data_IF_675177879651
#
_entry.id   IF_675177879651
#
_cell.length_a   1.000
_cell.length_b   1.000
_cell.length_c   1.000
_cell.angle_alpha   90.00
_cell.angle_beta   90.00
_cell.angle_gamma   90.00
#
_symmetry.space_group_name_H-M   'P 1'
#
loop_
_entity.id
_entity.type
_entity.pdbx_description
1 polymer ?
#
# COMPACT_ATOMS: atom_id res chain seq x y z
N UNK A 1 8.97 -3.15 -9.42
CA UNK A 1 7.98 -2.38 -9.74
C UNK A 1 6.40 -2.09 -9.44
N UNK A 2 5.77 -1.47 -8.80
CA UNK A 2 4.50 -1.36 -8.43
C UNK A 2 3.42 -1.44 -9.83
N UNK A 3 2.13 -1.97 -9.86
CA UNK A 3 1.73 -2.61 -10.88
C UNK A 3 0.92 -0.87 -11.68
N UNK A 4 0.14 -0.09 -10.32
CA UNK A 4 0.16 1.23 -10.68
C UNK A 4 0.67 2.39 -11.12
N UNK A 5 2.18 2.14 -10.49
CA UNK A 5 3.03 2.88 -10.89
C UNK A 5 3.38 2.86 -12.38
N UNK A 6 3.51 1.11 -12.35
CA UNK A 6 3.55 0.92 -13.89
C UNK A 6 2.30 1.55 -14.88
N UNK A 7 1.36 1.53 -14.55
CA UNK A 7 -0.14 2.09 -15.28
C UNK A 7 0.34 3.76 -15.54
N UNK A 8 0.96 4.70 -14.33
CA UNK A 8 0.96 5.95 -14.49
C UNK A 8 2.19 5.57 -15.63
N UNK A 9 3.08 5.03 -15.87
CA UNK A 9 4.45 4.77 -16.86
C UNK A 9 3.63 4.84 -18.34
N UNK A 10 2.80 3.84 -18.18
CA UNK A 10 2.39 3.46 -19.62
C UNK A 10 1.16 4.21 -20.20
N UNK A 11 0.65 5.27 -19.16
CA UNK A 11 -0.21 6.68 -19.87
C UNK A 11 0.82 7.55 -20.54
N UNK A 12 1.43 7.66 -20.65
CA UNK A 12 2.43 8.71 -20.79
C UNK A 12 3.25 7.78 -21.96
N UNK A 13 4.33 6.67 -22.15
CA UNK A 13 5.08 6.08 -23.19
C UNK A 13 4.06 5.44 -24.00
N UNK A 14 2.84 5.40 -23.92
CA UNK A 14 2.26 4.38 -24.52
C UNK A 14 1.83 2.90 -23.95
N UNK A 15 0.77 2.50 -24.57
CA UNK A 15 0.48 0.58 -24.31
C UNK A 15 1.20 -0.38 -24.82
N UNK A 16 1.22 -1.27 -24.36
CA UNK A 16 1.94 -2.55 -24.28
C UNK A 16 0.81 -4.05 -24.90
N UNK A 17 1.19 -4.62 -26.09
CA UNK A 17 -0.19 -5.80 -26.36
C UNK A 17 0.71 -7.07 -25.75
N UNK A 18 -0.19 -7.96 -25.48
CA UNK A 18 0.02 -9.11 -25.53
C UNK A 18 -0.29 -10.14 -26.45
N UNK A 19 0.56 -11.24 -26.09
CA UNK A 19 0.50 -12.17 -27.57
C UNK A 19 -1.36 -12.46 -27.90
N UNK A 20 -1.95 -12.63 -26.85
CA UNK A 20 -3.57 -12.47 -26.88
C UNK A 20 -4.38 -11.34 -28.03
N UNK A 21 -3.41 -10.42 -28.39
CA UNK A 21 -3.93 -9.39 -28.21
C UNK A 21 -4.76 -8.50 -27.79
N UNK A 22 -4.45 -8.61 -26.28
CA UNK A 22 -5.07 -7.42 -25.18
C UNK A 22 -4.29 -6.38 -24.96
N UNK A 23 -4.79 -5.44 -24.97
CA UNK A 23 -3.60 -4.22 -24.84
C UNK A 23 -3.49 -3.99 -23.43
N UNK A 24 -2.55 -3.63 -22.60
CA UNK A 24 -1.67 -3.30 -21.43
C UNK A 24 -1.57 -1.62 -21.16
N UNK A 25 -2.51 -0.49 -21.01
CA UNK A 25 -1.98 0.68 -21.25
C UNK A 25 -1.76 1.37 -19.60
N UNK A 26 -2.11 2.93 -20.04
CA UNK A 26 -2.27 3.67 -18.20
C UNK A 26 -3.81 3.85 -18.01
N UNK A 27 -4.96 3.36 -18.67
CA UNK A 27 -6.27 2.62 -18.17
C UNK A 27 -6.27 1.46 -17.32
N UNK A 28 -6.11 0.53 -17.47
CA UNK A 28 -6.15 -1.05 -17.33
C UNK A 28 -4.82 -1.56 -16.46
N UNK A 29 -3.42 -1.14 -16.69
CA UNK A 29 -2.42 -2.33 -16.46
C UNK A 29 -2.66 -2.55 -14.95
N UNK A 30 -2.93 -2.03 -14.17
CA UNK A 30 -3.06 -2.19 -12.50
C UNK A 30 -3.99 -3.55 -12.53
N UNK A 31 -5.34 -3.27 -13.26
CA UNK A 31 -6.42 -4.43 -13.40
C UNK A 31 -5.30 -5.44 -14.40
N UNK A 32 -4.97 -5.37 -15.01
CA UNK A 32 -4.53 -6.41 -15.68
C UNK A 32 -3.47 -7.32 -15.29
N UNK A 33 -2.55 -6.98 -14.62
CA UNK A 33 -1.33 -7.36 -13.81
C UNK A 33 -1.63 -7.66 -12.35
N UNK A 34 -2.65 -7.37 -11.87
CA UNK A 34 -3.21 -7.53 -10.22
C UNK A 34 -4.14 -8.67 -10.34
N UNK A 35 -5.06 -8.73 -11.41
CA UNK A 35 -6.06 -9.39 -10.77
C UNK A 35 -5.79 -10.33 -12.33
N UNK A 36 -6.47 -9.68 -13.84
CA UNK A 36 -6.85 -10.46 -15.12
C UNK A 36 -5.88 -11.46 -15.62
N UNK A 37 -4.46 -11.23 -15.22
CA UNK A 37 -3.57 -12.55 -15.41
C UNK A 37 -4.08 -13.58 -14.49
N UNK A 38 -4.12 -13.68 -13.46
CA UNK A 38 -4.31 -14.85 -12.45
C UNK A 38 -5.87 -15.77 -12.93
N UNK A 39 -6.75 -14.35 -13.12
CA UNK A 39 -8.28 -15.27 -13.88
C UNK A 39 -8.05 -15.64 -15.13
N UNK A 40 -7.45 -15.11 -16.39
CA UNK A 40 -7.47 -15.65 -17.65
C UNK A 40 -6.26 -16.84 -17.94
N UNK A 41 -5.40 -16.89 -17.42
CA UNK A 41 -4.04 -17.48 -17.66
C UNK A 41 -3.56 -18.58 -17.36
N UNK A 42 -3.18 -19.39 -17.54
CA UNK A 42 -2.62 -20.75 -17.31
C UNK A 42 -1.27 -19.84 -16.07
N UNK A 43 -1.08 -20.82 -15.21
CA UNK A 43 -0.02 -19.93 -13.58
C UNK A 43 1.60 -20.30 -14.76
N UNK A 44 1.56 -21.18 -15.71
CA UNK A 44 3.25 -21.18 -16.27
C UNK A 44 3.34 -20.40 -17.54
N UNK A 45 2.18 -19.40 -17.82
CA UNK A 45 2.50 -18.05 -18.30
C UNK A 45 2.39 -16.31 -17.52
N UNK A 46 2.05 -16.82 -16.87
CA UNK A 46 1.66 -15.69 -16.07
C UNK A 46 3.27 -14.94 -15.82
N UNK A 47 4.01 -15.60 -15.63
CA UNK A 47 5.65 -14.71 -15.67
C UNK A 47 6.25 -14.24 -16.56
N UNK A 48 5.95 -14.79 -17.78
CA UNK A 48 6.28 -14.58 -19.37
C UNK A 48 5.97 -13.29 -19.81
N UNK A 49 4.29 -13.05 -19.53
CA UNK A 49 3.54 -12.23 -19.18
C UNK A 49 3.79 -10.90 -18.43
N UNK A 50 4.33 -10.63 -17.01
CA UNK A 50 4.52 -9.90 -16.58
C UNK A 50 6.10 -9.75 -17.34
N UNK A 51 7.17 -10.30 -17.42
CA UNK A 51 8.22 -10.00 -18.32
C UNK A 51 8.22 -9.54 -19.49
N UNK A 52 7.21 -9.68 -19.85
CA UNK A 52 6.91 -8.76 -21.75
C UNK A 52 6.54 -7.86 -21.12
N UNK A 53 5.49 -7.19 -20.66
CA UNK A 53 4.82 -6.25 -20.21
C UNK A 53 6.15 -4.95 -19.49
N UNK A 54 7.02 -5.55 -18.41
CA UNK A 54 7.60 -4.48 -17.58
C UNK A 54 8.64 -4.38 -18.39
N UNK A 55 9.31 -5.71 -19.32
CA UNK A 55 10.43 -5.19 -20.47
C UNK A 55 9.82 -4.31 -21.78
N UNK A 56 8.93 -4.50 -22.26
CA UNK A 56 7.95 -3.57 -23.04
C UNK A 56 7.98 -1.99 -22.47
N UNK A 57 7.41 -1.39 -21.28
CA UNK A 57 7.60 -0.71 -20.48
C UNK A 57 8.36 0.07 -20.79
N UNK A 58 10.06 -0.99 -19.78
CA UNK A 58 11.03 -0.44 -19.62
C UNK A 58 11.92 0.50 -20.67
N UNK A 59 11.71 -0.17 -21.99
CA UNK A 59 12.53 -0.15 -23.18
C UNK A 59 11.70 1.33 -23.75
N UNK A 60 10.38 1.32 -23.84
CA UNK A 60 9.46 2.84 -24.31
C UNK A 60 10.25 3.65 -23.01
N UNK A 61 10.26 3.56 -22.11
CA UNK A 61 10.36 4.45 -20.84
C UNK A 61 12.07 5.43 -21.34
N UNK A 62 13.09 4.29 -21.59
CA UNK A 62 14.55 4.63 -21.74
C UNK A 62 13.87 4.98 -23.38
N UNK A 63 13.88 4.64 -23.89
CA UNK A 63 13.45 5.48 -25.67
C UNK A 63 12.79 7.16 -25.49
N UNK A 64 12.26 7.41 -24.36
CA UNK A 64 11.15 8.73 -24.01
C UNK A 64 11.96 9.70 -23.26
N UNK A 65 13.59 9.15 -22.85
CA UNK A 65 14.12 9.81 -21.56
C UNK A 65 14.39 11.10 -22.19
N UNK A 66 14.78 10.91 -23.71
CA UNK A 66 14.91 11.95 -24.34
C UNK A 66 14.61 12.90 -25.23
N UNK A 67 13.39 13.08 -24.83
CA UNK A 67 11.85 13.26 -25.56
C UNK A 67 11.35 14.65 -24.96
N UNK A 68 10.17 15.06 -25.67
CA UNK A 68 9.07 16.18 -24.57
C UNK A 68 8.99 15.37 -23.51
N UNK A 69 8.42 14.37 -23.47
CA UNK A 69 7.43 13.71 -22.49
C UNK A 69 8.13 13.58 -20.82
N UNK A 70 9.74 13.87 -21.27
CA UNK A 70 10.73 14.03 -20.01
C UNK A 70 9.86 14.72 -18.45
N UNK A 71 9.31 15.29 -18.94
CA UNK A 71 8.34 16.22 -17.36
C UNK A 71 7.46 15.42 -16.92
N UNK A 72 6.76 15.07 -17.73
CA UNK A 72 5.60 13.89 -17.82
C UNK A 72 5.90 12.69 -17.00
N UNK A 73 6.73 12.29 -17.38
CA UNK A 73 8.05 11.15 -16.45
C UNK A 73 8.49 11.60 -15.29
N UNK A 74 8.88 12.79 -15.40
CA UNK A 74 9.28 13.11 -13.83
C UNK A 74 7.98 13.10 -12.66
N UNK A 75 7.13 13.54 -13.12
CA UNK A 75 5.82 13.87 -12.66
C UNK A 75 5.28 12.60 -12.15
N UNK A 76 5.64 11.43 -12.80
CA UNK A 76 4.27 10.31 -12.90
C UNK A 76 5.48 9.57 -11.16
N UNK A 77 6.81 9.72 -11.73
CA UNK A 77 8.03 9.03 -10.40
C UNK A 77 7.98 10.19 -9.31
N UNK A 78 7.70 11.15 -8.93
CA UNK A 78 7.00 11.89 -8.34
C UNK A 78 5.75 11.26 -7.46
N UNK A 79 4.80 11.56 -7.97
CA UNK A 79 3.50 10.74 -8.18
C UNK A 79 3.74 9.44 -7.08
N UNK A 80 4.33 8.43 -7.67
CA UNK A 80 4.90 7.20 -7.37
C UNK A 80 5.60 7.19 -5.84
N UNK A 81 6.57 7.90 -6.07
CA UNK A 81 7.04 8.19 -4.67
C UNK A 81 6.40 8.80 -3.79
N UNK A 82 5.82 9.64 -3.66
CA UNK A 82 4.78 10.45 -2.97
C UNK A 82 3.95 9.14 -2.05
N UNK A 83 3.35 8.36 -3.15
CA UNK A 83 2.18 7.26 -2.86
C UNK A 83 2.81 6.37 -2.20
N UNK A 84 4.14 5.97 -1.81
CA UNK A 84 5.05 4.86 -1.05
C UNK A 84 4.80 3.52 -2.62
N UNK A 85 4.82 3.99 -3.81
CA UNK A 85 5.02 2.61 -4.84
C UNK A 85 6.11 2.50 -5.51
N UNK A 86 7.72 3.78 -5.42
CA UNK A 86 8.84 3.48 -5.38
C UNK A 86 9.47 2.98 -4.33
N UNK A 87 10.39 2.68 -4.04
CA UNK A 87 11.46 2.32 -2.73
C UNK A 87 12.77 1.46 -3.33
N UNK A 88 13.74 2.66 -3.13
CA UNK A 88 14.81 2.57 -3.67
C UNK A 88 15.91 2.40 -2.08
N UNK A 89 17.08 1.24 -2.68
CA UNK A 89 18.32 1.22 -1.33
C UNK A 89 19.51 0.97 -1.97
N UNK A 90 20.48 1.85 -1.48
CA UNK A 90 21.38 1.64 -2.47
C UNK A 90 22.73 1.38 -1.44
N UNK A 91 23.79 0.63 -1.71
CA UNK A 91 24.80 0.55 -0.97
C UNK A 91 25.77 1.86 -0.82
N UNK A 92 25.95 2.81 -1.59
CA UNK A 92 26.36 3.97 -1.79
C UNK A 92 25.75 5.04 -0.81
N UNK A 93 26.12 5.20 0.52
CA UNK A 93 25.85 6.68 1.30
C UNK A 93 24.79 7.50 0.87
N UNK A 94 26.02 8.32 -0.13
CA UNK A 94 25.09 8.98 -0.34
C UNK A 94 23.69 9.47 -1.03
N UNK A 95 23.53 7.79 -1.97
CA UNK A 95 22.94 7.98 -2.77
C UNK A 95 21.41 7.58 -1.68
N UNK A 96 21.77 6.20 -0.51
CA UNK A 96 20.93 6.43 0.78
C UNK A 96 20.19 7.18 1.12
N UNK A 97 21.11 8.53 1.12
CA UNK A 97 20.79 9.82 1.68
C UNK A 97 20.02 10.28 0.83
N UNK A 98 20.08 10.21 -0.10
CA UNK A 98 19.50 10.98 -1.38
C UNK A 98 17.95 10.32 -1.11
N UNK A 99 17.98 9.09 -1.53
CA UNK A 99 16.43 8.34 -0.87
C UNK A 99 15.83 8.37 0.13
N UNK A 100 16.23 8.77 1.47
CA UNK A 100 16.19 8.65 2.67
C UNK A 100 15.63 10.37 2.61
N UNK A 101 16.10 11.49 1.81
CA UNK A 101 15.95 12.83 2.04
C UNK A 101 14.25 12.49 0.70
N UNK A 102 14.23 11.70 0.01
CA UNK A 102 13.04 11.64 -1.29
C UNK A 102 11.97 10.64 -0.06
N UNK A 103 12.24 10.21 0.93
CA UNK A 103 11.37 9.44 1.39
C UNK A 103 10.82 8.11 0.60
N UNK A 104 11.76 7.65 -0.03
CA UNK A 104 11.78 6.31 -1.05
C UNK A 104 12.89 5.56 -0.28
N UNK A 105 13.33 5.38 0.25
CA UNK A 105 14.71 4.33 1.10
C UNK A 105 13.24 3.27 1.94
N UNK A 106 12.13 3.51 2.04
CA UNK A 106 11.36 2.25 2.68
C UNK A 106 11.54 2.40 4.53
N UNK A 107 12.60 3.24 4.67
CA UNK A 107 12.98 3.34 5.98
C UNK A 107 11.96 4.04 7.38
N UNK A 108 11.83 3.42 8.48
CA UNK A 108 10.95 3.87 9.37
C UNK A 108 11.82 4.82 9.93
N UNK A 109 10.91 6.14 10.17
CA UNK A 109 11.33 7.28 10.94
C UNK A 109 11.35 7.49 12.17
N UNK A 110 12.79 7.33 12.43
CA UNK A 110 12.61 7.23 14.32
C UNK A 110 13.48 8.78 14.84
N UNK A 111 13.34 9.33 14.10
CA UNK A 111 13.43 11.02 14.48
C UNK A 111 12.41 11.64 15.15
N UNK A 112 12.61 12.38 16.16
CA UNK A 112 11.24 12.73 17.04
C UNK A 112 11.77 14.74 16.52
N UNK A 113 12.78 15.22 15.73
CA UNK A 113 12.50 16.72 15.59
C UNK A 113 12.15 16.41 13.92
N UNK A 114 12.04 15.49 13.18
CA UNK A 114 11.12 15.29 11.91
C UNK A 114 9.62 15.56 12.51
N UNK A 115 8.96 15.61 11.04
CA UNK A 115 7.57 15.98 11.19
C UNK A 115 6.87 14.01 11.66
N UNK A 116 6.05 14.07 12.77
CA UNK A 116 5.79 12.76 12.86
C UNK A 116 4.44 12.19 12.11
N UNK A 117 5.40 10.62 11.94
CA UNK A 117 4.91 9.59 10.71
C UNK A 117 4.09 9.02 11.66
N UNK A 118 2.51 8.45 11.27
CA UNK A 118 1.96 7.45 11.57
C UNK A 118 2.28 6.21 10.64
N UNK A 119 2.70 5.33 10.87
CA UNK A 119 2.11 4.31 9.90
C UNK A 119 1.55 2.89 9.76
N UNK A 120 0.87 3.01 9.02
CA UNK A 120 -0.62 2.17 8.72
C UNK A 120 -0.01 1.11 7.47
N UNK A 121 0.26 -0.45 8.05
CA UNK A 121 0.64 -1.27 6.72
C UNK A 121 -0.22 -2.48 6.94
N UNK A 122 -0.51 -2.50 5.85
CA UNK A 122 -0.75 -4.21 5.65
C UNK A 122 -0.18 -5.25 5.05
N UNK A 123 0.05 -6.41 5.13
CA UNK A 123 0.59 -7.28 4.49
C UNK A 123 -0.23 -8.36 4.55
N UNK A 124 -0.21 -9.03 3.25
CA UNK A 124 -0.83 -10.30 2.94
C UNK A 124 -0.33 -11.25 3.67
N UNK A 125 -1.27 -12.43 4.29
CA UNK A 125 -0.66 -13.42 4.94
C UNK A 125 -0.92 -15.03 4.82
N UNK A 126 -1.42 -14.53 3.98
CA UNK A 126 -2.71 -15.85 3.22
C UNK A 126 -1.42 -16.04 1.56
N UNK A 127 -0.64 -15.45 0.95
CA UNK A 127 -0.22 -15.54 -0.05
C UNK A 127 -1.36 -15.65 -1.12
N UNK A 128 -2.50 -15.15 -1.27
CA UNK A 128 -3.32 -14.83 -1.70
C UNK A 128 -2.89 -13.62 -2.91
N UNK A 129 -4.19 -13.64 -3.54
CA UNK A 129 -3.99 -12.24 -4.90
C UNK A 129 -5.37 -11.32 -4.18
N UNK A 130 -5.64 -11.41 -3.18
CA UNK A 130 -7.36 -11.23 -3.00
C UNK A 130 -6.81 -9.69 -2.18
N UNK A 131 -5.85 -9.28 -2.22
CA UNK A 131 -5.13 -8.11 -1.65
C UNK A 131 -5.78 -6.83 -3.40
N UNK A 132 -5.82 -7.28 -4.05
CA UNK A 132 -7.13 -7.03 -5.24
C UNK A 132 -8.13 -6.43 -4.66
N UNK A 133 -8.87 -6.94 -4.00
CA UNK A 133 -10.40 -6.45 -3.06
C UNK A 133 -10.03 -5.68 -1.64
N UNK A 134 -8.97 -5.11 -1.64
CA UNK A 134 -8.71 -4.41 -0.88
C UNK A 134 -9.16 -3.18 -0.54
N UNK A 135 -10.40 -2.43 -0.42
CA UNK A 135 -10.72 -1.47 0.15
C UNK A 135 -10.03 -1.06 1.33
N UNK A 136 -8.79 0.24 1.61
CA UNK A 136 -8.51 0.45 2.86
C UNK A 136 -8.57 2.00 2.89
N UNK A 137 -8.89 2.56 4.50
CA UNK A 137 -8.74 4.12 4.05
C UNK A 137 -8.30 4.31 5.71
N UNK A 138 -7.68 5.65 6.16
CA UNK A 138 -6.99 6.13 6.95
C UNK A 138 -7.65 7.59 6.83
N UNK A 139 -8.56 7.88 8.06
CA UNK A 139 -8.86 9.21 8.97
C UNK A 139 -8.69 9.34 9.87
N UNK A 140 -7.71 11.02 9.68
CA UNK A 140 -8.04 11.33 10.71
C UNK A 140 -9.10 12.61 11.31
N UNK A 141 -9.67 12.06 12.02
CA UNK A 141 -11.22 12.52 12.72
C UNK A 141 -10.87 13.83 13.64
N UNK A 142 -10.15 13.94 14.34
CA UNK A 142 -9.87 15.27 15.03
C UNK A 142 -8.52 15.46 14.95
N UNK A 143 -7.77 16.13 16.13
CA UNK A 143 -6.43 16.75 16.31
C UNK A 143 -6.99 17.32 17.86
N UNK A 144 -5.52 17.59 18.37
CA UNK A 144 -5.83 18.48 19.81
C UNK A 144 -4.50 18.99 20.28
N UNK A 145 -4.21 19.88 20.03
CA UNK A 145 -2.69 20.53 20.68
C UNK A 145 -2.70 20.12 22.20
N UNK A 146 -1.69 19.59 22.43
CA UNK A 146 -1.52 19.83 24.37
C UNK A 146 -0.12 20.54 24.55
N UNK A 147 -0.16 20.95 25.89
CA UNK A 147 0.30 22.17 26.18
C UNK A 147 2.42 21.74 26.12
N UNK A 148 2.40 20.99 26.12
CA UNK A 148 3.50 20.17 26.53
C UNK A 148 4.51 20.25 25.25
N UNK A 149 3.67 20.30 24.23
CA UNK A 149 4.41 20.40 22.65
C UNK A 149 4.02 19.23 21.76
N UNK A 150 2.94 18.03 22.39
CA UNK A 150 2.69 17.38 21.37
C UNK A 150 1.44 17.57 21.07
N UNK A 151 0.80 16.54 20.25
CA UNK A 151 -0.35 16.79 19.51
C UNK A 151 -1.14 15.62 19.62
N UNK A 152 -2.25 15.07 19.71
CA UNK A 152 -2.97 13.80 20.42
C UNK A 152 -4.52 14.40 19.25
N UNK A 153 -4.30 12.84 18.25
CA UNK A 153 -5.09 12.72 16.92
C UNK A 153 -6.02 11.63 17.54
N UNK A 154 -7.23 11.83 17.03
CA UNK A 154 -7.69 10.09 16.80
C UNK A 154 -8.14 9.99 15.24
N UNK A 155 -7.60 8.62 15.22
CA UNK A 155 -7.42 8.14 13.75
C UNK A 155 -8.28 6.65 13.51
N UNK A 156 -9.03 6.84 12.46
CA UNK A 156 -10.10 5.50 12.23
C UNK A 156 -8.88 4.66 11.08
N UNK A 157 -8.92 3.39 11.10
CA UNK A 157 -8.26 3.06 9.76
C UNK A 157 -9.62 1.73 9.53
N UNK A 158 -10.39 2.04 8.29
CA UNK A 158 -11.14 1.20 7.77
C UNK A 158 -10.28 0.04 7.04
N UNK A 159 -10.68 -1.24 6.75
CA UNK A 159 -10.34 -2.30 5.55
C UNK A 159 -12.01 -2.80 5.24
N UNK A 160 -12.16 -3.12 3.73
CA UNK A 160 -13.14 -4.18 3.87
C UNK A 160 -12.40 -4.44 2.62
N UNK A 161 -13.05 -5.99 2.45
CA UNK A 161 -13.28 -7.26 1.37
C UNK A 161 -14.17 -6.55 0.23
N UNK A 162 -14.20 -6.30 -0.92
CA UNK A 162 -15.00 -5.42 -1.78
C UNK A 162 -15.31 -6.49 -2.60
N UNK A 163 -14.66 -7.99 -3.15
CA UNK A 163 -15.46 -8.88 -4.02
C UNK A 163 -16.75 -8.95 -3.66
N UNK A 164 -17.20 -9.71 -5.09
CA UNK A 164 -18.46 -10.04 -5.38
C UNK A 164 -18.68 -10.93 -5.25
N UNK A 165 -20.32 -11.89 -4.70
CA UNK A 165 -20.44 -13.28 -5.18
C UNK A 165 -20.17 -13.32 -6.64
N UNK A 166 -20.44 -12.78 -7.47
CA UNK A 166 -19.91 -13.55 -8.64
C UNK A 166 -18.66 -14.04 -9.06
N UNK A 167 -17.64 -12.71 -8.64
CA UNK A 167 -16.17 -13.28 -8.32
C UNK A 167 -15.70 -14.34 -7.82
N UNK A 168 -16.51 -14.18 -6.36
CA UNK A 168 -16.37 -15.53 -5.80
C UNK A 168 -16.33 -16.81 -6.03
N UNK A 169 -17.43 -16.85 -7.21
CA UNK A 169 -17.88 -17.75 -8.15
C UNK A 169 -17.36 -18.63 -9.22
N UNK A 170 -16.18 -17.51 -9.52
CA UNK A 170 -15.45 -17.41 -10.58
C UNK A 170 -14.11 -17.49 -10.61
N UNK A 171 -13.74 -17.02 -9.15
CA UNK A 171 -12.41 -17.31 -8.68
C UNK A 171 -11.81 -18.13 -8.62
N UNK A 172 -10.27 -18.60 -9.62
CA UNK A 172 -9.44 -19.13 -9.87
C UNK A 172 -8.96 -19.88 -8.50
N UNK A 173 -8.60 -21.10 -8.52
CA UNK A 173 -7.83 -21.87 -7.04
C UNK A 173 -6.62 -21.06 -7.15
N UNK A 174 -5.99 -20.57 -7.90
CA UNK A 174 -4.81 -19.84 -7.25
C UNK A 174 -4.60 -18.58 -6.91
N UNK A 175 -5.56 -17.75 -7.13
CA UNK A 175 -5.67 -16.50 -7.09
C UNK A 175 -6.17 -16.55 -5.17
N UNK A 176 -6.76 -17.91 -5.20
CA UNK A 176 -7.11 -17.89 -2.76
C UNK A 176 -6.15 -17.73 -2.34
N UNK A 177 -5.19 -18.75 -2.96
CA UNK A 177 -3.70 -18.76 -1.82
C UNK A 177 -4.12 -19.96 -1.23
N UNK A 178 -2.63 -20.81 -0.86
CA UNK A 178 -2.79 -21.74 -0.01
C UNK A 178 -1.80 -21.70 1.41
N UNK A 179 -2.14 -21.64 2.80
CA UNK A 179 -1.52 -21.37 3.39
C UNK A 179 -1.94 -22.06 4.69
N UNK A 180 -3.18 -22.98 4.25
CA UNK A 180 -3.49 -23.49 6.02
C UNK A 180 -4.10 -22.80 7.01
N UNK A 181 -4.42 -21.04 6.85
CA UNK A 181 -4.49 -20.41 7.61
C UNK A 181 -6.47 -20.40 7.35
N UNK A 182 -6.84 -20.38 6.59
CA UNK A 182 -8.85 -20.05 6.30
C UNK A 182 -8.93 -20.78 5.59
N UNK A 183 -10.10 -21.83 5.57
CA UNK A 183 -10.67 -22.75 4.60
C UNK A 183 -11.93 -22.31 3.40
N UNK A 184 -11.73 -20.79 3.88
CA UNK A 184 -13.22 -19.73 3.21
C UNK A 184 -12.06 -19.57 1.99
N UNK A 185 -12.49 -19.52 1.26
CA UNK A 185 -12.31 -19.33 -0.09
C UNK A 185 -11.74 -17.45 -0.43
N UNK A 186 -12.88 -17.20 0.20
CA UNK A 186 -13.13 -15.27 0.18
C UNK A 186 -12.76 -14.88 1.42
N UNK A 187 -11.99 -15.53 2.47
CA UNK A 187 -11.24 -14.61 3.52
C UNK A 187 -10.11 -14.28 2.85
N UNK A 188 -9.76 -13.01 3.44
CA UNK A 188 -8.51 -11.71 2.79
C UNK A 188 -7.58 -12.22 3.89
N UNK A 189 -7.20 -12.43 4.18
CA UNK A 189 -6.40 -12.49 5.87
C UNK A 189 -4.81 -12.00 5.50
N UNK A 190 -5.00 -10.96 6.13
CA UNK A 190 -3.76 -9.59 6.12
C UNK A 190 -3.28 -9.65 7.48
N UNK A 191 -2.20 -8.62 7.70
CA UNK A 191 -1.81 -8.43 8.73
C UNK A 191 -1.74 -6.64 8.95
N UNK A 192 -2.21 -6.28 10.13
CA UNK A 192 -2.34 -4.38 9.97
C UNK A 192 -1.22 -4.25 11.14
N UNK A 193 -0.46 -3.07 10.91
CA UNK A 193 0.65 -2.84 11.40
C UNK A 193 0.36 -1.43 12.04
N UNK A 194 0.25 -1.27 13.25
CA UNK A 194 -0.30 0.55 13.19
C UNK A 194 1.29 1.37 13.80
N UNK A 195 2.05 1.75 13.09
CA UNK A 195 3.30 2.40 13.56
C UNK A 195 3.34 3.46 14.02
N UNK A 196 3.27 3.64 15.82
CA UNK A 196 3.20 5.02 16.62
C UNK A 196 4.59 5.99 16.07
N UNK A 197 3.78 6.93 15.68
CA UNK A 197 5.33 8.13 15.00
C UNK A 197 6.46 7.91 16.59
N UNK A 198 7.83 8.49 15.82
CA UNK A 198 8.60 8.61 16.30
C UNK A 198 8.55 8.97 17.69
N UNK A 199 9.04 9.17 19.30
CA UNK A 199 8.72 9.44 20.61
C UNK A 199 7.39 9.45 21.23
N UNK A 200 6.69 8.90 20.58
CA UNK A 200 4.64 9.20 19.90
C UNK A 200 4.81 7.51 20.95
N UNK A 201 2.88 7.68 20.51
CA UNK A 201 2.65 6.39 21.05
C UNK A 201 1.09 5.80 20.21
N UNK A 202 0.51 4.98 21.05
CA UNK A 202 -1.02 4.59 20.16
C UNK A 202 -1.22 3.93 21.37
N UNK A 203 -2.80 4.37 21.57
CA UNK A 203 -3.37 4.09 22.88
C UNK A 203 -5.00 3.82 22.30
N UNK A 204 -6.04 3.68 23.10
CA UNK A 204 -7.38 3.68 23.39
C UNK A 204 -7.81 3.06 22.07
N UNK A 205 -7.31 1.96 21.69
CA UNK A 205 -7.58 0.73 20.00
C UNK A 205 -8.80 0.35 20.42
N UNK A 206 -9.91 0.26 19.64
CA UNK A 206 -10.95 0.13 19.48
C UNK A 206 -11.15 -0.66 17.76
N UNK A 207 -11.86 -2.26 18.26
CA UNK A 207 -11.89 -2.85 16.94
C UNK A 207 -13.76 -2.92 16.62
N UNK A 208 -14.15 -2.60 15.63
CA UNK A 208 -15.11 -3.16 15.34
C UNK A 208 -15.24 -3.33 13.57
N UNK A 209 -16.95 -4.31 13.24
CA UNK A 209 -16.91 -4.20 11.65
C UNK A 209 -17.36 -5.91 11.83
N UNK A 210 -17.57 -6.68 10.96
CA UNK A 210 -18.20 -7.57 10.28
C UNK A 210 -17.27 -8.87 10.27
N UNK A 211 -16.25 -8.28 9.90
CA UNK A 211 -14.70 -9.17 9.79
C UNK A 211 -13.98 -9.22 11.57
N UNK A 212 -12.91 -10.18 11.32
CA UNK A 212 -12.13 -9.99 12.71
C UNK A 212 -10.79 -9.67 13.30
N UNK A 213 -10.98 -9.06 13.67
CA UNK A 213 -8.96 -8.41 14.17
C UNK A 213 -9.11 -8.55 15.28
N UNK A 214 -7.69 -8.98 15.76
CA UNK A 214 -7.69 -9.37 17.49
C UNK A 214 -5.88 -7.70 17.48
N UNK A 215 -5.68 -6.89 18.17
CA UNK A 215 -4.73 -6.08 18.20
C UNK A 215 -3.53 -6.83 19.73
N UNK A 216 -2.70 -6.51 19.21
CA UNK A 216 -1.50 -6.98 19.82
C UNK A 216 -0.36 -5.72 19.80
N UNK A 217 0.44 -5.62 21.19
CA UNK A 217 1.37 -4.50 21.16
C UNK A 217 2.99 -5.28 20.93
N UNK A 218 3.77 -4.36 20.29
CA UNK A 218 5.33 -4.70 20.33
C UNK A 218 5.96 -3.06 20.07
N UNK A 219 7.06 -3.83 20.05
CA UNK A 219 8.16 -2.70 19.42
C UNK A 219 8.83 -3.20 18.41
N UNK A 220 9.40 -2.45 17.41
CA UNK A 220 10.07 -2.43 16.63
C UNK A 220 10.59 -1.25 15.78
N UNK A 221 12.31 -1.65 15.48
CA UNK A 221 13.15 -0.13 15.39
C UNK A 221 12.83 0.68 16.43
N UNK A 222 13.11 0.55 17.64
CA UNK A 222 12.42 1.82 18.52
C UNK A 222 11.29 2.65 18.60
N UNK A 223 10.00 1.75 17.77
CA UNK A 223 8.93 2.73 17.66
C UNK A 223 8.37 1.30 18.18
N UNK A 224 6.83 1.88 18.92
CA UNK A 224 6.24 1.17 19.41
C UNK A 224 4.86 0.80 17.87
N UNK A 225 4.82 -0.42 18.18
CA UNK A 225 3.69 -0.99 17.05
C UNK A 225 2.49 -1.48 17.91
N UNK A 226 1.08 -1.09 16.92
CA UNK A 226 0.37 -2.24 17.23
C UNK A 226 -0.32 -2.95 16.15
N UNK A 227 -0.04 -4.32 16.20
CA UNK A 227 -0.48 -5.19 15.16
C UNK A 227 -1.37 -6.04 15.86
N UNK A 228 -2.42 -6.76 14.48
CA UNK A 228 -2.88 -7.92 14.83
C UNK A 228 -3.08 -8.43 13.34
N UNK A 229 -4.04 -9.91 12.92
CA UNK A 229 -4.17 -10.41 12.26
C UNK A 229 -5.77 -10.02 11.52
N UNK A 230 -5.94 -10.10 10.58
CA UNK A 230 -7.48 -9.54 9.99
C UNK A 230 -7.71 -10.42 9.13
N UNK A 231 -9.24 -11.12 9.23
CA UNK A 231 -9.68 -12.19 8.34
C UNK A 231 -11.53 -11.43 7.99
N UNK A 232 -11.78 -11.43 7.03
CA UNK A 232 -12.11 -10.29 6.08
C UNK A 232 -13.03 -11.66 5.12
N UNK A 233 -14.20 -12.23 5.03
CA UNK A 233 -14.88 -12.72 4.05
C UNK A 233 -15.42 -11.87 3.34
N UNK A 234 -16.18 -12.21 1.97
CA UNK A 234 -16.20 -11.40 1.41
C UNK A 234 -17.71 -10.35 1.59
N UNK A 235 -17.54 -8.83 1.18
CA UNK A 235 -18.22 -8.03 1.88
C UNK A 235 -18.19 -7.77 3.38
N UNK A 236 -17.15 -8.56 3.86
CA UNK A 236 -16.88 -8.39 5.38
C UNK A 236 -15.56 -6.80 5.50
N UNK A 237 -15.66 -6.06 6.44
CA UNK A 237 -15.36 -4.89 6.81
C UNK A 237 -14.68 -5.21 8.31
N UNK A 238 -13.52 -4.55 8.80
CA UNK A 238 -12.77 -4.30 9.65
C UNK A 238 -12.26 -2.33 10.01
N UNK A 239 -12.71 -1.80 10.82
CA UNK A 239 -12.88 -0.93 11.55
C UNK A 239 -11.85 -1.03 12.86
N UNK A 240 -10.67 0.11 12.64
CA UNK A 240 -10.28 0.43 14.10
C UNK A 240 -9.88 1.82 14.37
N UNK A 241 -10.18 1.60 15.16
CA UNK A 241 -10.25 3.49 15.96
C UNK A 241 -8.76 3.23 16.98
N UNK A 242 -7.91 4.68 17.01
CA UNK A 242 -7.33 4.64 17.75
C UNK A 242 -6.94 6.05 18.08
N UNK A 243 -6.11 6.54 19.13
CA UNK A 243 -5.90 7.78 19.83
C UNK A 243 -4.12 7.79 19.23
N UNK A 244 -3.31 8.80 18.71
CA UNK A 244 -2.08 8.68 18.45
C UNK A 244 -1.63 10.02 19.01
N UNK A 245 -0.46 9.72 19.48
CA UNK A 245 -0.29 11.00 20.38
C UNK A 245 1.43 11.39 19.87
N UNK A 246 2.01 12.10 19.76
CA UNK A 246 3.40 12.48 18.94
C UNK A 246 3.90 12.94 20.27
N UNK A 247 5.29 12.84 19.74
CA UNK A 247 6.01 13.22 20.61
C UNK A 247 6.24 14.88 21.07
N UNK A 248 6.39 15.62 22.19
CA UNK A 248 6.38 16.51 22.41
C UNK A 248 7.79 17.61 21.65
N UNK A 249 8.76 16.90 21.67
CA UNK A 249 9.41 17.28 20.47
C UNK A 249 9.40 17.53 19.19
N UNK A 250 8.11 16.86 18.66
CA UNK A 250 7.84 17.57 17.44
C UNK A 250 7.36 18.91 17.44
N UNK A 251 6.97 19.33 18.42
CA UNK A 251 6.69 21.03 18.21
C UNK A 251 5.72 21.60 17.58
N UNK A 252 3.95 20.20 17.61
CA UNK A 252 2.86 20.38 16.79
C UNK A 252 2.93 20.82 15.13
N UNK A 253 4.24 20.07 15.15
CA UNK A 253 4.49 19.80 13.09
C UNK A 253 3.44 18.83 12.98
N UNK A 254 2.86 18.75 11.95
CA UNK A 254 1.81 17.89 11.07
C UNK A 254 2.05 16.69 11.16
N UNK A 255 0.76 15.80 11.76
CA UNK A 255 1.16 13.96 11.52
C UNK A 255 0.83 13.98 10.26
N UNK A 256 1.63 13.16 9.46
CA UNK A 256 2.05 12.93 8.04
C UNK A 256 1.75 10.92 8.03
N UNK A 257 0.75 10.91 7.06
CA UNK A 257 0.61 9.22 7.47
C UNK A 257 1.19 8.57 6.19
N UNK A 258 1.95 7.13 6.49
CA UNK A 258 2.19 6.42 5.61
C UNK A 258 1.56 5.01 5.76
N UNK A 259 1.49 4.57 3.94
CA UNK A 259 0.51 3.38 4.02
C UNK A 259 0.96 2.60 3.24
N UNK A 260 0.81 0.97 3.34
CA UNK A 260 0.91 0.48 2.11
C UNK A 260 0.28 0.54 1.03
N UNK A 261 0.71 1.22 0.17
CA UNK A 261 -0.58 1.40 -1.22
C UNK A 261 -1.19 0.25 -1.50
N UNK A 262 -2.18 0.36 -1.98
CA UNK A 262 -3.37 -0.62 -2.80
C UNK A 262 -3.91 -0.45 -4.20
N UNK A 263 -4.20 -1.41 -4.15
CA UNK A 263 -4.14 -1.63 -6.37
C UNK A 263 -5.46 -0.91 -6.45
N UNK A 264 -6.31 -0.53 -5.59
CA UNK A 264 -7.40 0.48 -5.89
C UNK A 264 -6.87 1.87 -5.17
N UNK A 265 -6.51 3.01 -5.62
CA UNK A 265 -6.86 4.17 -5.17
C UNK A 265 -8.14 4.65 -4.40
N UNK A 266 -8.95 4.24 -3.79
CA UNK A 266 -9.91 5.37 -2.97
C UNK A 266 -9.26 6.28 -2.80
N UNK A 267 -9.72 7.34 -2.99
CA UNK A 267 -9.93 8.82 -2.89
C UNK A 267 -9.87 8.86 -1.23
N UNK A 268 -8.94 9.86 -0.88
CA UNK A 268 -8.90 10.00 0.59
C UNK A 268 -9.85 11.32 0.69
N UNK A 269 -11.02 11.39 1.34
CA UNK A 269 -11.29 12.12 1.88
C UNK A 269 -10.60 12.95 2.45
N UNK A 270 -10.54 13.98 2.09
CA UNK A 270 -9.37 15.67 2.24
C UNK A 270 -10.25 15.95 3.65
#
# INVERSE_FOLDING_TARGET
VDPVFLQYMLGIVGGTQLPDGTVVDGSNAAKVLLHDIYWNYPVEEQDAIFAAVAGSAFNKIVDELGSSDIAKIAGAIEKGASEGRILMYSRNDDEEKAAKALGISGALQNDTSEAPILGVYVNNYSYSKMDWFLDKRVTIDSSVENADGSTTYRVTTSLKNTMTPQEKAEMPGYFQGHNGISQDIDDEVLRLYLYAPAGGSISDIKTSGSGSIEMNEATHDGLKVAWGGVHMLLGQDVKVEYTVTTSKDSGHKELKVRTTPTAQTFEQDK
#
